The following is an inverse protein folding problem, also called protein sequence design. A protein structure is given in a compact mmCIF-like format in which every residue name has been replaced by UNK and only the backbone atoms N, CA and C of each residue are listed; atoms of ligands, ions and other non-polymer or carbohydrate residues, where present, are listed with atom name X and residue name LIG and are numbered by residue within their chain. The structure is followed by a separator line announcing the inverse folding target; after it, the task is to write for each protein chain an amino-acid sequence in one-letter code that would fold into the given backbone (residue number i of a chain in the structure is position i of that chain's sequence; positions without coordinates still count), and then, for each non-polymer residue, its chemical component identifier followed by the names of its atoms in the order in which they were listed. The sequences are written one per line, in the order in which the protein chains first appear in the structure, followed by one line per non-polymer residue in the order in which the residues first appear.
data_IF_444681019007
#
_entry.id   IF_444681019007
#
_cell.length_a   1.000
_cell.length_b   1.000
_cell.length_c   1.000
_cell.angle_alpha   90.00
_cell.angle_beta   90.00
_cell.angle_gamma   90.00
#
_symmetry.space_group_name_H-M   'P 1'
#
loop_
_entity.id
_entity.type
_entity.pdbx_description
1 polymer ?
#
# COMPACT_ATOMS: atom_id res chain seq x y z
N UNK A 1 -9.32 16.18 66.53
CA UNK A 1 -10.09 14.94 65.77
C UNK A 1 -10.28 14.82 64.43
N UNK A 2 -10.03 13.49 63.70
CA UNK A 2 -9.79 12.55 62.82
C UNK A 2 -10.54 12.92 61.91
N UNK A 3 -9.72 13.88 60.73
CA UNK A 3 -10.66 14.13 59.29
C UNK A 3 -10.76 12.70 58.63
N UNK A 4 -11.44 12.25 58.81
CA UNK A 4 -11.85 10.86 57.10
C UNK A 4 -11.59 11.06 56.28
N UNK A 5 -11.65 9.97 55.31
CA UNK A 5 -10.80 10.17 54.26
C UNK A 5 -11.70 10.79 52.98
N UNK A 6 -11.05 11.80 52.28
CA UNK A 6 -11.75 12.80 50.98
C UNK A 6 -12.99 12.08 50.09
N UNK A 7 -13.91 12.17 50.85
CA UNK A 7 -15.38 11.82 50.30
C UNK A 7 -16.32 13.36 49.62
N UNK A 8 -16.53 13.17 48.26
CA UNK A 8 -17.69 13.76 47.82
C UNK A 8 -16.62 15.32 46.84
N UNK A 9 -17.05 15.33 45.96
CA UNK A 9 -16.90 16.58 44.84
C UNK A 9 -15.13 17.63 45.36
N UNK A 10 -14.25 17.74 45.61
CA UNK A 10 -12.89 18.01 45.40
C UNK A 10 -12.65 18.53 44.09
N UNK A 11 -13.52 19.61 43.72
CA UNK A 11 -13.18 21.16 42.32
C UNK A 11 -11.53 20.97 42.59
N UNK A 12 -10.92 19.66 41.43
CA UNK A 12 -9.73 19.40 41.65
C UNK A 12 -9.17 20.84 40.46
N UNK A 13 -9.74 21.63 40.06
CA UNK A 13 -9.63 22.80 39.66
C UNK A 13 -9.26 23.95 40.34
N UNK A 14 -10.41 24.07 41.69
CA UNK A 14 -10.43 24.93 42.98
C UNK A 14 -8.72 24.35 43.71
N UNK A 15 -8.70 23.64 43.47
CA UNK A 15 -7.85 23.42 44.59
C UNK A 15 -6.30 23.48 43.29
N UNK A 16 -6.08 23.27 42.51
CA UNK A 16 -4.84 23.84 42.04
C UNK A 16 -4.67 25.64 41.97
N UNK A 17 -5.78 26.05 41.58
CA UNK A 17 -5.76 27.33 41.94
C UNK A 17 -5.57 27.77 43.06
N UNK A 18 -5.97 27.70 44.34
CA UNK A 18 -6.09 27.89 45.32
C UNK A 18 -3.70 27.56 45.94
N UNK A 19 -3.46 26.06 45.34
CA UNK A 19 -2.13 25.60 45.20
C UNK A 19 -1.35 26.79 44.42
N UNK A 20 -1.50 27.05 43.45
CA UNK A 20 -0.81 27.83 42.55
C UNK A 20 -0.74 29.61 43.76
N UNK A 21 -1.87 29.90 44.23
CA UNK A 21 -2.07 31.13 44.94
C UNK A 21 -0.88 31.09 46.30
N UNK A 22 -1.28 29.94 46.35
CA UNK A 22 -0.05 29.37 47.93
C UNK A 22 1.36 29.31 47.49
N UNK A 23 1.42 28.40 46.74
CA UNK A 23 2.74 29.08 46.07
C UNK A 23 3.61 30.40 45.75
N UNK A 24 2.70 30.78 44.93
CA UNK A 24 3.42 32.28 44.98
C UNK A 24 3.30 33.28 46.14
N UNK A 25 2.63 32.76 46.94
CA UNK A 25 2.91 33.84 48.30
C UNK A 25 4.50 32.96 48.79
N UNK A 26 4.37 31.96 49.53
CA UNK A 26 5.40 30.99 49.92
C UNK A 26 6.73 32.10 49.24
N UNK A 27 7.10 31.74 47.82
CA UNK A 27 7.80 32.33 47.25
C UNK A 27 8.42 34.04 47.26
N UNK A 28 6.91 34.66 47.12
CA UNK A 28 7.40 36.26 47.80
C UNK A 28 7.71 36.45 49.32
N UNK A 29 7.30 35.27 49.98
CA UNK A 29 7.60 35.77 51.76
C UNK A 29 9.34 35.01 52.02
N UNK A 30 9.62 34.15 51.30
CA UNK A 30 10.94 33.84 51.17
C UNK A 30 11.91 35.00 50.37
N UNK A 31 11.33 35.29 49.37
CA UNK A 31 12.22 36.77 48.77
C UNK A 31 11.98 37.80 49.51
N UNK A 32 11.22 38.12 50.24
CA UNK A 32 11.09 38.62 51.62
C UNK A 32 12.30 38.69 52.77
N UNK A 33 11.88 37.51 52.88
CA UNK A 33 13.08 36.85 53.86
C UNK A 33 14.50 37.13 53.62
N UNK A 34 15.14 36.69 52.53
CA UNK A 34 16.06 36.80 51.98
C UNK A 34 16.61 38.15 51.85
N UNK A 35 15.71 39.23 51.30
CA UNK A 35 16.15 40.46 51.27
C UNK A 35 15.75 41.14 52.60
N UNK A 36 15.09 40.81 53.54
CA UNK A 36 15.51 41.34 55.05
C UNK A 36 16.91 40.47 55.80
N UNK A 37 17.20 39.34 55.50
CA UNK A 37 18.77 38.76 55.49
C UNK A 37 19.85 39.64 55.08
N UNK A 38 19.82 40.14 53.63
CA UNK A 38 20.59 40.66 53.59
C UNK A 38 20.99 42.47 53.76
N UNK A 39 19.91 42.82 53.79
CA UNK A 39 19.34 44.58 54.51
C UNK A 39 20.57 43.81 56.16
N UNK A 40 19.89 42.81 56.39
CA UNK A 40 20.83 42.77 58.10
C UNK A 40 22.20 42.80 57.84
N UNK A 41 22.37 42.36 57.45
CA UNK A 41 24.06 41.48 56.94
C UNK A 41 24.46 43.06 56.46
N UNK A 42 24.05 43.75 55.66
CA UNK A 42 24.65 45.26 54.76
C UNK A 42 24.43 46.46 55.98
N UNK A 43 23.33 46.40 56.96
CA UNK A 43 23.45 46.97 58.20
C UNK A 43 24.47 47.03 59.54
N UNK A 44 24.49 45.86 59.33
CA UNK A 44 25.99 44.81 60.54
C UNK A 44 27.15 45.55 60.07
N UNK A 45 27.76 45.99 58.63
CA UNK A 45 28.72 45.94 58.43
C UNK A 45 29.02 47.79 58.52
N UNK A 46 27.77 48.56 58.65
CA UNK A 46 27.79 49.77 57.87
C UNK A 46 28.31 50.63 59.47
N UNK A 47 28.00 49.99 61.08
CA UNK A 47 27.42 51.25 61.97
C UNK A 47 28.59 51.37 63.11
N UNK A 48 28.64 52.03 63.57
CA UNK A 48 28.96 52.35 65.26
C UNK A 48 27.85 51.81 66.37
N UNK A 49 28.27 51.70 66.94
CA UNK A 49 27.92 50.30 68.72
C UNK A 49 27.05 50.67 69.02
N UNK A 50 26.01 51.74 69.74
CA UNK A 50 25.22 52.32 69.86
C UNK A 50 23.77 51.88 69.51
N UNK A 51 23.81 52.69 67.83
CA UNK A 51 22.13 51.86 67.20
C UNK A 51 22.21 50.71 66.66
N UNK A 52 23.65 49.80 66.70
CA UNK A 52 23.48 48.83 66.10
C UNK A 52 22.58 47.64 66.57
N UNK A 53 22.39 47.65 68.35
CA UNK A 53 21.30 47.35 68.93
C UNK A 53 19.97 46.92 68.59
N UNK A 54 19.25 48.17 68.46
CA UNK A 54 17.99 48.49 67.97
C UNK A 54 17.84 47.95 66.66
N UNK A 55 18.68 48.08 65.82
CA UNK A 55 18.54 47.59 64.24
C UNK A 55 18.51 46.25 64.08
N UNK A 56 19.36 45.43 64.89
CA UNK A 56 19.44 43.97 65.25
C UNK A 56 18.35 43.44 65.86
N UNK A 57 17.78 44.39 66.40
CA UNK A 57 16.70 43.68 67.63
C UNK A 57 15.26 43.84 66.53
N UNK A 58 15.27 44.76 65.26
CA UNK A 58 14.04 45.09 64.24
C UNK A 58 14.08 43.56 63.50
N UNK A 59 15.60 43.96 62.66
CA UNK A 59 15.66 42.73 61.74
C UNK A 59 16.18 41.19 62.12
N UNK A 60 15.77 41.40 63.29
CA UNK A 60 15.59 39.83 64.02
C UNK A 60 14.62 39.79 64.26
N UNK A 61 13.41 40.77 64.53
CA UNK A 61 12.04 39.97 64.63
C UNK A 61 11.25 40.33 63.34
N UNK A 62 12.11 40.79 62.23
CA UNK A 62 11.41 40.36 60.87
C UNK A 62 11.99 39.02 60.20
N UNK A 63 13.13 38.54 60.87
CA UNK A 63 13.84 37.55 59.89
C UNK A 63 12.79 36.08 61.10
N UNK A 64 12.79 36.64 62.08
CA UNK A 64 11.61 35.54 63.05
C UNK A 64 9.84 35.28 62.33
N UNK A 65 9.78 36.58 62.56
CA UNK A 65 8.11 36.63 61.55
C UNK A 65 8.55 35.72 59.86
N UNK A 66 9.51 36.05 58.96
CA UNK A 66 9.05 35.27 57.58
C UNK A 66 10.05 33.71 57.61
N UNK A 67 10.08 33.67 58.61
CA UNK A 67 10.82 31.89 59.10
C UNK A 67 9.55 31.46 59.72
N UNK A 68 8.83 31.89 60.79
CA UNK A 68 7.90 31.94 60.73
C UNK A 68 6.45 31.51 60.16
N UNK A 69 6.73 32.31 59.11
CA UNK A 69 5.18 32.34 58.44
C UNK A 69 5.77 31.32 56.78
N UNK A 70 7.31 31.04 56.60
CA UNK A 70 7.80 29.89 56.13
C UNK A 70 7.42 28.65 56.49
N UNK A 71 7.69 28.64 57.78
CA UNK A 71 7.44 27.11 58.42
C UNK A 71 6.68 26.51 58.66
N UNK A 72 5.14 27.50 58.76
CA UNK A 72 3.59 27.20 58.86
C UNK A 72 3.16 26.47 57.29
N UNK A 73 3.99 27.39 56.09
CA UNK A 73 3.77 26.77 54.92
C UNK A 73 4.34 25.29 54.43
N UNK A 74 5.66 24.93 54.90
CA UNK A 74 6.09 23.75 54.85
C UNK A 74 5.56 22.92 55.77
N UNK A 75 4.82 23.06 57.11
CA UNK A 75 3.91 21.95 57.68
C UNK A 75 3.12 21.72 56.74
N UNK A 76 2.23 22.98 56.14
CA UNK A 76 1.19 22.46 55.43
C UNK A 76 1.15 21.74 54.29
N UNK A 77 2.56 21.80 53.52
CA UNK A 77 2.82 20.94 52.23
C UNK A 77 3.11 19.65 52.90
N UNK A 78 3.73 19.47 53.87
CA UNK A 78 3.78 17.91 54.43
C UNK A 78 2.00 17.15 55.08
N UNK A 79 1.33 18.02 55.74
CA UNK A 79 0.24 16.99 56.11
C UNK A 79 -0.72 16.95 54.93
N UNK A 80 -0.64 17.61 53.79
CA UNK A 80 -1.61 17.73 52.42
C UNK A 80 -1.14 16.66 51.59
N UNK A 81 0.18 16.32 51.61
CA UNK A 81 0.99 15.79 50.75
C UNK A 81 0.92 16.29 49.20
N UNK A 82 0.75 17.79 49.16
CA UNK A 82 0.26 18.74 48.30
C UNK A 82 1.06 18.46 46.65
N UNK A 83 2.22 18.16 46.92
CA UNK A 83 3.49 17.87 46.03
C UNK A 83 2.99 16.78 45.22
N UNK A 84 2.41 15.60 46.03
CA UNK A 84 2.16 14.35 45.34
C UNK A 84 1.02 14.38 44.11
N UNK A 85 0.26 14.95 44.83
CA UNK A 85 -1.62 15.55 44.16
C UNK A 85 -1.21 15.99 42.64
N UNK A 86 0.03 17.36 42.96
CA UNK A 86 -0.09 18.20 41.91
C UNK A 86 0.70 17.80 40.65
N UNK A 87 1.91 16.53 41.21
CA UNK A 87 2.74 15.58 39.71
C UNK A 87 1.63 14.81 39.49
N UNK A 88 0.63 14.25 40.29
CA UNK A 88 -0.32 13.61 39.37
C UNK A 88 -1.46 14.36 38.77
N UNK A 89 -1.43 15.15 39.06
CA UNK A 89 -2.59 16.24 38.70
C UNK A 89 -2.13 16.66 36.88
N UNK A 90 -0.77 17.01 36.78
CA UNK A 90 0.02 17.48 35.96
C UNK A 90 0.06 16.49 34.76
N UNK A 91 0.57 14.84 35.20
CA UNK A 91 0.15 14.05 34.76
C UNK A 91 -1.17 13.77 33.70
N UNK A 92 -2.01 13.81 34.76
CA UNK A 92 -3.31 13.33 34.21
C UNK A 92 -3.47 14.15 32.85
N UNK A 93 -3.25 15.77 33.28
CA UNK A 93 -3.45 16.92 31.75
C UNK A 93 -2.52 16.57 31.04
N UNK A 94 -1.52 16.04 30.77
CA UNK A 94 -0.10 15.83 30.16
C UNK A 94 -1.10 15.02 29.22
N UNK A 95 -1.56 13.85 29.98
CA UNK A 95 -1.96 12.14 29.60
C UNK A 95 -3.35 12.41 28.54
N UNK A 96 -4.70 13.74 29.06
CA UNK A 96 -5.51 14.19 28.52
C UNK A 96 -5.08 14.83 27.12
N UNK A 97 -4.23 15.57 27.09
CA UNK A 97 -3.91 16.49 26.06
C UNK A 97 -3.09 15.53 24.69
N UNK A 98 -2.46 14.34 25.30
CA UNK A 98 -2.22 13.71 24.32
C UNK A 98 -3.55 12.73 23.64
N UNK A 99 -3.82 12.43 24.41
CA UNK A 99 -5.28 11.35 24.24
C UNK A 99 -6.48 12.27 22.94
N UNK A 100 -6.07 14.15 23.49
CA UNK A 100 -7.35 14.90 22.40
C UNK A 100 -6.09 14.80 20.78
N UNK A 101 -4.88 14.47 21.14
CA UNK A 101 -4.27 15.09 20.03
C UNK A 101 -4.71 13.87 19.24
N UNK A 102 -4.11 12.44 19.81
CA UNK A 102 -4.39 11.48 19.61
C UNK A 102 -5.75 11.15 18.39
N UNK A 103 -6.91 11.53 19.33
CA UNK A 103 -8.19 11.44 18.83
C UNK A 103 -8.37 12.56 17.30
N UNK A 104 -7.67 13.71 17.62
CA UNK A 104 -7.98 14.63 16.49
C UNK A 104 -7.36 14.12 15.54
N UNK A 105 -6.33 13.15 15.72
CA UNK A 105 -5.40 12.63 14.21
C UNK A 105 -6.03 11.45 13.82
N UNK A 106 -7.16 10.73 14.88
CA UNK A 106 -7.71 9.50 14.24
C UNK A 106 -9.20 9.87 13.58
N UNK A 107 -9.31 11.24 14.05
CA UNK A 107 -10.74 11.36 13.51
C UNK A 107 -10.09 12.14 11.85
N UNK A 108 -9.19 13.19 12.18
CA UNK A 108 -8.75 13.39 10.34
C UNK A 108 -8.73 12.57 9.24
N UNK A 109 -7.99 10.96 10.23
CA UNK A 109 -7.80 9.88 9.42
C UNK A 109 -9.40 9.61 8.96
N UNK A 110 -10.17 9.43 9.55
CA UNK A 110 -11.27 8.91 9.29
C UNK A 110 -12.20 10.40 8.41
N UNK A 111 -12.03 11.33 8.49
CA UNK A 111 -12.08 12.55 7.54
C UNK A 111 -11.55 12.25 6.02
N UNK A 112 -10.21 11.75 5.94
CA UNK A 112 -9.16 11.34 4.78
C UNK A 112 -10.04 9.98 4.08
N UNK A 113 -10.29 8.87 4.86
CA UNK A 113 -10.77 7.90 4.62
C UNK A 113 -12.30 7.92 4.03
N UNK A 114 -12.80 8.49 4.01
CA UNK A 114 -14.34 8.67 4.15
C UNK A 114 -14.56 9.79 3.20
N UNK A 115 -13.60 10.59 2.89
CA UNK A 115 -13.81 11.24 1.56
C UNK A 115 -14.08 10.46 0.13
N UNK A 116 -13.64 9.81 0.08
CA UNK A 116 -13.58 8.83 -1.42
C UNK A 116 -14.90 7.79 -1.32
N UNK A 117 -15.44 7.57 -0.51
CA UNK A 117 -16.05 6.67 -0.23
C UNK A 117 -17.39 6.43 -1.13
N UNK A 118 -17.97 7.54 -1.31
CA UNK A 118 -19.00 8.04 -2.10
C UNK A 118 -18.87 7.82 -3.57
N UNK A 119 -16.97 8.38 -3.85
CA UNK A 119 -17.02 7.85 -5.33
C UNK A 119 -16.55 6.41 -5.38
N UNK A 120 -16.42 5.43 -4.77
CA UNK A 120 -15.62 4.13 -5.29
C UNK A 120 -17.15 3.82 -5.27
N UNK A 121 -18.12 3.92 -4.55
CA UNK A 121 -19.29 3.06 -4.40
C UNK A 121 -20.38 3.66 -5.71
N UNK A 122 -20.21 4.73 -6.23
CA UNK A 122 -20.33 5.37 -7.73
C UNK A 122 -19.73 4.52 -8.48
N UNK A 123 -18.44 4.19 -8.34
CA UNK A 123 -17.70 3.56 -10.11
C UNK A 123 -18.30 2.62 -10.11
N UNK A 124 -18.07 1.60 -8.73
CA UNK A 124 -19.16 0.34 -8.62
C UNK A 124 -20.57 0.37 -9.27
N UNK A 125 -21.43 1.39 -8.98
CA UNK A 125 -22.69 0.97 -9.42
C UNK A 125 -22.60 1.18 -11.12
N UNK A 126 -21.86 1.90 -11.47
CA UNK A 126 -21.58 2.49 -12.96
C UNK A 126 -21.02 1.67 -14.14
N UNK A 127 -20.27 1.14 -12.98
CA UNK A 127 -19.85 -0.22 -13.97
C UNK A 127 -18.98 -0.34 -15.13
N UNK A 128 -19.32 -0.75 -16.22
CA UNK A 128 -18.85 -0.22 -17.85
C UNK A 128 -19.14 0.59 -18.23
N UNK A 129 -19.99 1.63 -17.86
CA UNK A 129 -20.37 3.17 -18.16
C UNK A 129 -19.73 3.78 -17.64
N UNK A 130 -18.48 3.41 -17.18
CA UNK A 130 -17.23 4.52 -16.57
C UNK A 130 -16.23 4.88 -17.77
N UNK A 131 -16.29 3.66 -19.12
CA UNK A 131 -15.29 3.97 -19.86
C UNK A 131 -16.12 5.31 -20.68
N UNK A 132 -17.20 5.45 -20.75
CA UNK A 132 -17.33 6.92 -21.14
C UNK A 132 -16.79 8.41 -20.93
N UNK A 133 -16.17 7.95 -20.24
CA UNK A 133 -15.39 8.96 -19.63
C UNK A 133 -14.02 9.08 -20.09
N UNK A 134 -13.64 8.27 -21.09
CA UNK A 134 -12.48 8.22 -21.83
C UNK A 134 -12.65 8.77 -23.66
N UNK A 135 -12.01 9.06 -24.01
CA UNK A 135 -12.37 9.53 -25.30
C UNK A 135 -11.49 8.61 -26.51
N UNK A 136 -10.61 7.59 -26.01
CA UNK A 136 -10.16 6.36 -26.71
C UNK A 136 -9.62 5.19 -25.93
N UNK A 137 -8.72 4.73 -26.55
CA UNK A 137 -8.60 3.61 -26.20
C UNK A 137 -7.23 3.44 -24.99
N UNK A 138 -6.66 4.32 -25.08
CA UNK A 138 -5.10 4.83 -24.53
C UNK A 138 -5.64 5.28 -23.54
N UNK A 139 -7.02 6.10 -23.63
CA UNK A 139 -7.39 7.03 -22.06
C UNK A 139 -8.46 5.83 -21.32
N UNK A 140 -9.28 5.12 -21.71
CA UNK A 140 -9.78 4.02 -21.16
C UNK A 140 -8.78 3.51 -20.57
N UNK A 141 -7.86 2.82 -20.79
CA UNK A 141 -6.56 2.08 -20.33
C UNK A 141 -5.96 3.36 -19.09
N UNK A 142 -5.64 3.92 -18.73
CA UNK A 142 -5.36 4.69 -18.12
C UNK A 142 -6.18 5.05 -16.63
N UNK A 143 -7.35 5.20 -17.40
CA UNK A 143 -8.48 5.70 -16.74
C UNK A 143 -8.69 4.08 -15.87
N UNK A 144 -8.74 2.90 -16.34
CA UNK A 144 -8.87 1.56 -15.47
C UNK A 144 -7.83 1.39 -14.84
N UNK A 145 -6.42 1.89 -14.86
CA UNK A 145 -4.99 2.26 -14.00
C UNK A 145 -5.39 2.76 -13.14
N UNK A 146 -5.53 3.76 -13.13
CA UNK A 146 -5.56 5.17 -11.91
C UNK A 146 -6.94 4.54 -10.96
N UNK A 147 -7.69 3.88 -11.31
CA UNK A 147 -9.14 3.32 -10.48
C UNK A 147 -8.51 1.99 -9.88
N UNK A 148 -8.11 1.46 -10.48
CA UNK A 148 -7.58 0.04 -9.92
C UNK A 148 -6.62 0.59 -8.65
N UNK A 149 -5.52 1.69 -8.90
CA UNK A 149 -4.38 2.02 -7.81
C UNK A 149 -5.58 2.65 -6.78
N UNK A 150 -6.38 3.50 -7.02
CA UNK A 150 -8.00 3.94 -5.58
C UNK A 150 -7.94 2.75 -5.26
N UNK A 151 -8.83 2.04 -5.84
CA UNK A 151 -9.54 0.97 -5.39
C UNK A 151 -8.73 -0.03 -4.53
N UNK A 152 -7.41 -0.14 -4.91
CA UNK A 152 -6.53 -0.93 -4.15
C UNK A 152 -6.44 -0.17 -2.85
N UNK A 153 -5.82 0.50 -3.37
CA UNK A 153 -5.53 1.48 -1.36
C UNK A 153 -6.67 1.52 -0.57
N UNK A 154 -8.01 1.46 -0.90
CA UNK A 154 -9.19 1.23 -0.15
C UNK A 154 -9.47 -0.11 0.20
N UNK A 155 -8.72 -1.24 -0.06
CA UNK A 155 -9.62 -2.59 -0.32
C UNK A 155 -10.25 -2.69 -1.33
N UNK A 156 -11.29 -2.11 -1.89
CA UNK A 156 -12.11 -2.73 -3.03
C UNK A 156 -11.87 -2.82 -3.80
N UNK A 157 -10.51 -3.43 -4.55
CA UNK A 157 -10.14 -3.64 -5.62
C UNK A 157 -10.75 -5.21 -5.89
N UNK A 158 -9.97 -5.99 -5.05
CA UNK A 158 -10.48 -7.49 -4.91
C UNK A 158 -12.03 -7.73 -4.67
N UNK A 159 -12.92 -7.33 -3.83
CA UNK A 159 -14.34 -7.92 -3.94
C UNK A 159 -14.87 -6.95 -4.98
N UNK A 160 -14.87 -6.04 -5.71
CA UNK A 160 -15.51 -5.63 -7.28
C UNK A 160 -15.00 -6.75 -8.24
N UNK A 161 -13.65 -6.89 -8.26
CA UNK A 161 -13.01 -7.86 -9.24
C UNK A 161 -14.27 -9.30 -9.01
N UNK A 162 -13.70 -9.47 -7.99
CA UNK A 162 -14.76 -10.94 -7.55
C UNK A 162 -16.46 -10.87 -8.13
N UNK A 163 -16.61 -10.03 -7.88
CA UNK A 163 -17.82 -9.81 -8.23
C UNK A 163 -18.16 -9.70 -9.38
N UNK A 164 -17.58 -8.86 -10.17
CA UNK A 164 -17.50 -8.77 -11.71
C UNK A 164 -17.16 -10.10 -12.73
N UNK A 165 -16.34 -10.67 -12.20
CA UNK A 165 -16.11 -12.61 -12.21
C UNK A 165 -17.17 -13.41 -12.40
N UNK A 166 -17.41 -13.33 -11.42
CA UNK A 166 -18.86 -14.03 -10.69
C UNK A 166 -20.20 -13.89 -11.47
N UNK A 167 -20.70 -12.45 -12.05
CA UNK A 167 -21.14 -12.34 -12.82
C UNK A 167 -20.83 -12.21 -14.60
N UNK A 168 -19.89 -12.62 -15.42
CA UNK A 168 -19.30 -13.19 -15.88
C UNK A 168 -19.55 -14.57 -16.06
N UNK A 169 -18.73 -15.09 -15.34
CA UNK A 169 -19.25 -16.37 -15.25
C UNK A 169 -20.77 -17.16 -15.35
N UNK A 170 -21.17 -16.22 -14.54
CA UNK A 170 -22.50 -17.06 -14.51
C UNK A 170 -23.29 -16.69 -15.69
N UNK A 171 -22.51 -14.94 -16.64
CA UNK A 171 -23.21 -14.81 -17.98
C UNK A 171 -23.31 -16.35 -19.02
N UNK A 172 -22.03 -16.57 -19.09
CA UNK A 172 -20.99 -17.25 -20.22
C UNK A 172 -21.83 -18.57 -20.06
N UNK A 173 -21.94 -19.21 -21.41
CA UNK A 173 -22.88 -20.63 -21.85
C UNK A 173 -21.46 -21.08 -21.86
N UNK A 174 -20.74 -21.07 -22.88
CA UNK A 174 -19.58 -21.73 -23.24
C UNK A 174 -18.29 -21.72 -22.57
N UNK A 175 -17.92 -22.76 -22.37
CA UNK A 175 -16.44 -22.57 -21.29
C UNK A 175 -15.07 -22.10 -22.58
N UNK A 176 -15.27 -21.80 -23.37
CA UNK A 176 -14.36 -21.68 -24.88
C UNK A 176 -14.62 -20.57 -25.00
N UNK A 177 -15.64 -19.37 -24.59
CA UNK A 177 -15.82 -18.10 -24.86
C UNK A 177 -15.66 -17.15 -23.02
N UNK A 178 -15.72 -18.25 -22.37
CA UNK A 178 -15.03 -17.30 -21.00
C UNK A 178 -14.37 -16.59 -20.96
N UNK A 179 -14.47 -14.98 -20.13
CA UNK A 179 -13.59 -14.24 -20.09
C UNK A 179 -12.96 -14.02 -21.72
N UNK A 180 -12.88 -14.32 -22.43
CA UNK A 180 -12.52 -14.06 -24.10
C UNK A 180 -12.37 -12.96 -24.61
N UNK A 181 -13.82 -12.28 -24.51
CA UNK A 181 -13.80 -10.78 -25.51
C UNK A 181 -13.06 -9.48 -24.41
N UNK A 182 -12.88 -8.74 -24.89
CA UNK A 182 -12.41 -7.54 -24.68
C UNK A 182 -13.65 -6.38 -24.35
N UNK A 183 -13.95 -7.08 -22.64
CA UNK A 183 -15.24 -6.64 -21.95
C UNK A 183 -14.69 -5.86 -20.57
N UNK A 184 -14.81 -4.75 -20.07
CA UNK A 184 -15.12 -4.08 -18.89
C UNK A 184 -13.64 -5.57 -18.14
N UNK A 185 -14.43 -6.65 -17.49
CA UNK A 185 -13.96 -6.94 -16.54
C UNK A 185 -13.02 -7.57 -16.79
N UNK A 186 -12.27 -8.11 -17.91
CA UNK A 186 -11.43 -8.63 -18.31
C UNK A 186 -9.90 -7.42 -18.79
N UNK A 187 -10.30 -6.07 -19.12
CA UNK A 187 -9.54 -5.08 -19.37
C UNK A 187 -8.96 -4.73 -17.50
N UNK A 188 -10.44 -4.41 -16.89
CA UNK A 188 -9.74 -4.08 -15.22
C UNK A 188 -9.06 -5.19 -14.76
N UNK A 189 -9.32 -6.21 -14.96
CA UNK A 189 -8.27 -7.97 -14.09
C UNK A 189 -7.10 -7.70 -14.79
N UNK A 190 -6.75 -7.16 -16.45
CA UNK A 190 -5.48 -6.93 -16.59
C UNK A 190 -4.99 -5.47 -15.80
N UNK A 191 -5.61 -4.48 -16.10
CA UNK A 191 -4.96 -3.67 -14.74
C UNK A 191 -4.70 -3.89 -13.37
N UNK A 192 -5.16 -4.52 -12.57
CA UNK A 192 -4.77 -5.02 -11.47
C UNK A 192 -3.76 -6.10 -11.60
N UNK A 193 -3.64 -6.72 -12.66
CA UNK A 193 -2.31 -7.70 -12.46
C UNK A 193 -1.05 -6.73 -13.24
N UNK A 194 -1.40 -5.95 -13.87
CA UNK A 194 -0.39 -5.14 -14.05
C UNK A 194 0.23 -4.19 -13.11
N UNK A 195 -0.44 -3.80 -12.65
CA UNK A 195 -0.51 -2.80 -10.97
C UNK A 195 0.11 -3.88 -9.84
N UNK A 196 -0.35 -5.03 -9.69
CA UNK A 196 0.15 -6.04 -8.34
C UNK A 196 1.32 -6.46 -8.75
N UNK A 197 1.54 -6.96 -10.18
CA UNK A 197 2.60 -7.92 -10.54
C UNK A 197 3.40 -7.69 -11.62
N UNK A 198 3.30 -6.64 -12.23
CA UNK A 198 3.75 -5.63 -13.69
C UNK A 198 5.57 -6.06 -13.04
N UNK A 199 5.91 -5.74 -12.55
CA UNK A 199 7.37 -5.37 -11.91
C UNK A 199 7.67 -6.39 -11.35
N UNK A 200 7.13 -7.61 -10.83
CA UNK A 200 7.71 -8.81 -10.49
C UNK A 200 7.80 -9.69 -11.77
N UNK A 201 6.99 -10.04 -12.14
CA UNK A 201 6.99 -10.67 -13.74
C UNK A 201 7.63 -10.51 -14.46
N UNK A 202 7.90 -9.20 -14.98
CA UNK A 202 8.51 -8.27 -16.05
C UNK A 202 9.70 -8.21 -15.78
N UNK A 203 10.46 -8.05 -14.77
CA UNK A 203 11.81 -7.44 -14.47
C UNK A 203 12.80 -8.75 -14.83
N UNK A 204 12.39 -10.09 -14.20
CA UNK A 204 13.20 -11.05 -14.50
C UNK A 204 13.41 -11.54 -16.34
N UNK A 205 11.64 -11.27 -17.09
CA UNK A 205 11.79 -11.61 -18.57
C UNK A 205 12.47 -10.51 -19.20
N UNK A 206 12.86 -9.29 -18.72
CA UNK A 206 13.60 -8.12 -19.65
C UNK A 206 14.99 -8.76 -20.12
N UNK A 207 15.93 -9.64 -19.67
CA UNK A 207 17.08 -10.06 -20.22
C UNK A 207 17.03 -11.46 -20.92
N UNK A 208 15.88 -12.04 -20.84
CA UNK A 208 16.13 -13.14 -22.48
C UNK A 208 14.69 -12.45 -23.31
N UNK A 209 14.28 -11.01 -23.20
CA UNK A 209 13.22 -10.72 -24.14
C UNK A 209 14.64 -9.75 -25.11
N UNK A 210 15.90 -9.05 -24.70
CA UNK A 210 17.04 -8.66 -24.94
C UNK A 210 17.05 -10.02 -26.08
N UNK A 211 17.70 -10.37 -25.22
CA UNK A 211 18.71 -11.79 -25.66
C UNK A 211 18.00 -12.41 -26.99
N UNK A 212 16.89 -12.67 -26.67
CA UNK A 212 16.20 -13.12 -27.70
C UNK A 212 15.78 -12.42 -29.01
N UNK A 213 15.78 -10.55 -28.79
CA UNK A 213 16.06 -9.62 -29.62
C UNK A 213 17.41 -9.55 -30.55
N UNK A 214 18.63 -9.98 -29.45
CA UNK A 214 19.86 -9.47 -30.61
C UNK A 214 20.04 -10.62 -31.55
N UNK A 215 19.38 -11.85 -31.10
CA UNK A 215 19.72 -13.27 -31.35
C UNK A 215 18.87 -13.69 -32.44
N UNK A 216 17.79 -12.40 -32.98
CA UNK A 216 16.56 -13.17 -33.86
C UNK A 216 16.50 -13.70 -35.64
N UNK A 217 17.69 -13.70 -35.84
CA UNK A 217 17.90 -14.68 -36.88
C UNK A 217 18.01 -15.94 -36.77
N UNK A 218 17.94 -16.45 -35.29
CA UNK A 218 17.83 -18.09 -35.20
C UNK A 218 16.33 -18.97 -34.83
N UNK A 219 15.71 -18.15 -35.29
CA UNK A 219 14.22 -18.64 -34.77
C UNK A 219 13.52 -18.68 -35.68
N UNK A 220 13.65 -17.94 -37.33
CA UNK A 220 12.36 -18.14 -38.20
C UNK A 220 12.39 -19.61 -38.32
N UNK A 221 10.39 -20.25 -38.46
CA UNK A 221 11.06 -21.28 -38.64
C UNK A 221 9.92 -21.80 -40.12
N UNK A 222 9.33 -20.44 -40.25
CA UNK A 222 8.78 -20.74 -41.98
C UNK A 222 9.63 -20.32 -42.82
N UNK A 223 9.64 -21.88 -43.47
CA UNK A 223 10.87 -22.33 -44.89
C UNK A 223 10.83 -21.13 -45.72
N UNK A 224 9.60 -20.26 -45.89
CA UNK A 224 9.47 -19.70 -46.62
C UNK A 224 10.34 -17.97 -46.65
N UNK A 225 10.53 -17.58 -45.32
CA UNK A 225 11.45 -16.57 -45.13
C UNK A 225 12.48 -16.53 -44.49
N UNK A 226 12.94 -17.92 -43.95
CA UNK A 226 14.51 -18.32 -44.01
C UNK A 226 14.86 -18.46 -45.20
N UNK A 227 16.52 -17.44 -45.09
CA UNK A 227 17.78 -17.65 -45.45
C UNK A 227 18.36 -18.41 -46.30
N UNK A 228 18.33 -18.55 -47.65
CA UNK A 228 19.21 -19.20 -48.51
C UNK A 228 20.02 -20.10 -47.25
N UNK A 229 20.54 -21.33 -47.19
CA UNK A 229 21.81 -22.15 -46.23
C UNK A 229 21.68 -22.27 -44.83
N UNK A 230 20.12 -21.65 -44.50
CA UNK A 230 19.74 -21.80 -43.11
C UNK A 230 18.46 -22.97 -42.85
N UNK A 231 18.88 -24.08 -41.67
CA UNK A 231 18.02 -25.44 -41.88
C UNK A 231 16.81 -24.44 -40.38
N UNK A 232 15.58 -24.48 -41.49
CA UNK A 232 14.61 -24.34 -40.41
C UNK A 232 14.23 -25.42 -39.19
N UNK A 233 15.18 -26.35 -38.97
CA UNK A 233 15.22 -27.69 -38.32
C UNK A 233 15.49 -27.21 -36.59
N UNK A 234 16.82 -26.45 -37.44
CA UNK A 234 17.63 -25.86 -36.14
C UNK A 234 17.23 -25.00 -35.58
N UNK A 235 16.60 -24.06 -36.45
CA UNK A 235 15.90 -22.93 -36.19
C UNK A 235 14.58 -23.25 -34.98
N UNK A 236 13.87 -24.06 -35.32
CA UNK A 236 12.86 -24.63 -34.66
C UNK A 236 13.41 -25.25 -33.20
N UNK A 237 14.66 -26.04 -33.22
CA UNK A 237 15.00 -26.37 -31.66
C UNK A 237 15.64 -25.45 -31.19
N UNK A 238 16.42 -24.23 -31.67
CA UNK A 238 16.37 -23.09 -31.13
C UNK A 238 15.68 -22.08 -30.51
N UNK A 239 14.05 -22.14 -31.04
CA UNK A 239 12.76 -21.53 -30.74
C UNK A 239 12.42 -22.82 -29.15
N UNK A 240 11.98 -23.52 -29.47
CA UNK A 240 12.01 -24.82 -28.95
C UNK A 240 12.64 -24.36 -27.11
N UNK A 241 14.49 -24.16 -27.16
CA UNK A 241 15.01 -23.56 -26.17
C UNK A 241 14.80 -22.22 -25.77
N UNK A 242 14.75 -21.67 -26.90
CA UNK A 242 14.34 -19.92 -26.19
C UNK A 242 12.60 -20.13 -25.45
N UNK A 243 11.46 -21.02 -25.58
CA UNK A 243 10.61 -21.06 -25.06
C UNK A 243 10.52 -21.62 -23.78
N UNK A 244 11.31 -22.74 -23.52
CA UNK A 244 11.86 -23.59 -22.36
C UNK A 244 12.67 -22.28 -21.50
N UNK A 245 13.22 -21.77 -21.91
CA UNK A 245 13.71 -20.45 -20.90
C UNK A 245 13.21 -19.17 -20.50
N UNK A 246 12.21 -18.97 -21.43
CA UNK A 246 10.87 -18.33 -20.80
C UNK A 246 9.67 -18.80 -20.04
N UNK A 247 10.13 -20.22 -19.88
CA UNK A 247 9.42 -21.09 -18.98
C UNK A 247 9.56 -21.16 -17.59
N UNK A 248 10.86 -21.14 -17.49
CA UNK A 248 12.16 -21.63 -16.60
C UNK A 248 11.95 -20.42 -15.56
N UNK A 249 11.85 -19.10 -16.26
CA UNK A 249 11.76 -17.53 -15.34
C UNK A 249 10.46 -17.36 -15.02
N UNK A 250 9.63 -18.29 -15.89
CA UNK A 250 8.16 -17.59 -15.10
C UNK A 250 7.70 -18.86 -14.35
N UNK A 251 7.88 -19.62 -14.31
CA UNK A 251 7.91 -20.86 -12.85
C UNK A 251 8.39 -20.59 -11.78
N UNK A 252 10.25 -20.07 -11.75
CA UNK A 252 10.42 -19.62 -10.99
C UNK A 252 10.22 -18.29 -10.13
N UNK A 253 9.21 -17.26 -10.57
CA UNK A 253 9.28 -16.46 -10.20
C UNK A 253 7.77 -16.64 -9.03
N UNK A 254 7.74 -15.56 -7.88
CA UNK A 254 6.81 -16.11 -7.00
C UNK A 254 5.65 -14.97 -7.45
N UNK A 255 4.44 -15.90 -7.48
CA UNK A 255 3.15 -15.04 -7.85
C UNK A 255 3.12 -14.57 -6.55
N UNK A 256 2.40 -12.81 -7.10
CA UNK A 256 1.84 -12.18 -5.37
C UNK A 256 0.81 -13.13 -4.96
N UNK A 257 0.32 -13.27 -3.71
CA UNK A 257 -0.61 -13.77 -2.66
C UNK A 257 -2.05 -13.21 -3.86
N UNK A 258 -2.28 -11.48 -3.78
CA UNK A 258 -3.13 -10.96 -4.07
C UNK A 258 -3.48 -11.69 -5.04
N UNK A 259 -2.90 -11.95 -6.18
CA UNK A 259 -3.02 -12.68 -7.45
C UNK A 259 -3.47 -14.10 -7.96
N UNK A 260 -2.45 -15.19 -6.64
CA UNK A 260 -2.99 -16.40 -6.39
C UNK A 260 -4.55 -16.65 -5.67
N UNK A 261 -4.88 -15.42 -5.06
CA UNK A 261 -6.61 -15.61 -4.59
C UNK A 261 -7.69 -15.07 -5.73
N UNK A 262 -7.09 -14.50 -6.52
CA UNK A 262 -8.22 -14.23 -7.71
C UNK A 262 -8.18 -15.35 -8.81
N UNK A 263 -7.18 -15.61 -9.18
CA UNK A 263 -6.79 -17.20 -9.56
C UNK A 263 -7.50 -18.05 -8.85
N UNK A 264 -7.48 -18.40 -7.90
CA UNK A 264 -8.21 -19.39 -6.74
C UNK A 264 -9.53 -19.20 -7.23
N UNK A 265 -9.77 -18.18 -7.01
CA UNK A 265 -11.51 -17.25 -7.46
C UNK A 265 -11.82 -17.63 -8.47
N UNK A 266 -11.21 -17.54 -9.55
CA UNK A 266 -11.38 -17.73 -10.89
C UNK A 266 -11.55 -19.63 -11.13
N UNK A 267 -10.58 -20.32 -10.91
CA UNK A 267 -11.03 -21.56 -10.79
C UNK A 267 -11.79 -22.03 -10.35
N UNK A 268 -11.94 -21.74 -9.19
CA UNK A 268 -13.16 -22.34 -7.75
C UNK A 268 -14.57 -21.82 -8.93
N UNK A 269 -15.17 -20.43 -9.47
CA UNK A 269 -16.15 -20.17 -10.08
C UNK A 269 -16.63 -21.17 -10.97
N UNK A 270 -15.08 -21.13 -12.17
CA UNK A 270 -15.08 -21.46 -13.55
C UNK A 270 -15.52 -23.16 -12.83
N UNK A 271 -14.71 -24.24 -12.15
CA UNK A 271 -15.18 -25.44 -11.69
C UNK A 271 -16.58 -25.60 -11.60
N UNK A 272 -17.08 -24.44 -10.85
CA UNK A 272 -18.85 -24.90 -10.97
C UNK A 272 -19.38 -24.45 -11.44
N UNK A 273 -19.28 -24.26 -12.83
CA UNK A 273 -19.99 -23.84 -13.57
C UNK A 273 -19.18 -25.00 -15.15
N UNK A 274 -18.19 -25.14 -15.21
CA UNK A 274 -17.57 -25.69 -15.92
C UNK A 274 -16.44 -27.10 -15.36
N UNK A 275 -16.94 -28.09 -14.95
CA UNK A 275 -16.77 -28.94 -14.12
C UNK A 275 -15.19 -29.47 -14.64
N UNK A 276 -13.88 -29.61 -13.95
CA UNK A 276 -12.51 -29.73 -14.30
C UNK A 276 -11.96 -29.01 -15.30
N UNK A 277 -12.20 -27.76 -15.31
CA UNK A 277 -11.95 -26.91 -16.34
C UNK A 277 -11.20 -25.69 -15.95
N UNK A 278 -11.83 -25.35 -14.14
CA UNK A 278 -11.11 -24.20 -13.78
C UNK A 278 -9.93 -24.04 -13.94
N UNK A 279 -8.61 -24.98 -13.43
CA UNK A 279 -7.36 -25.00 -13.25
C UNK A 279 -6.74 -24.35 -14.60
N UNK A 280 -7.02 -25.08 -15.69
CA UNK A 280 -6.35 -24.78 -17.12
C UNK A 280 -7.13 -23.68 -16.91
N UNK A 281 -8.30 -22.85 -17.51
CA UNK A 281 -8.54 -21.55 -17.73
C UNK A 281 -7.91 -20.34 -16.34
N UNK A 282 -7.66 -20.47 -14.90
CA UNK A 282 -7.03 -19.81 -14.94
C UNK A 282 -5.59 -19.65 -15.20
N UNK A 283 -4.84 -20.55 -15.34
CA UNK A 283 -3.59 -20.68 -15.33
C UNK A 283 -3.31 -19.99 -17.08
N UNK A 284 -4.21 -20.47 -18.08
CA UNK A 284 -4.32 -20.57 -19.44
C UNK A 284 -4.63 -18.93 -19.54
N UNK A 285 -5.22 -18.12 -18.60
CA UNK A 285 -5.78 -17.13 -18.73
C UNK A 285 -4.37 -15.77 -18.59
N UNK A 286 -3.82 -16.71 -17.05
CA UNK A 286 -2.27 -15.22 -16.71
C UNK A 286 -1.60 -15.46 -18.68
N UNK A 287 -1.68 -16.38 -19.10
CA UNK A 287 -0.82 -16.63 -20.81
C UNK A 287 -1.37 -15.77 -21.42
N UNK A 288 -2.73 -15.44 -22.15
CA UNK A 288 -3.41 -15.10 -22.53
C UNK A 288 -3.46 -13.94 -22.76
N UNK A 289 -3.77 -12.73 -21.55
CA UNK A 289 -4.37 -12.00 -21.05
C UNK A 289 -2.98 -11.31 -20.73
N UNK A 290 -1.90 -11.40 -20.34
CA UNK A 290 -0.60 -10.92 -19.39
C UNK A 290 0.66 -10.90 -20.11
N UNK A 291 0.94 -12.60 -20.09
CA UNK A 291 2.26 -12.78 -20.52
C UNK A 291 2.70 -12.65 -21.64
N UNK A 292 1.83 -13.53 -22.66
CA UNK A 292 2.03 -13.29 -24.02
C UNK A 292 1.52 -11.72 -24.94
N UNK A 293 0.65 -11.17 -24.14
CA UNK A 293 0.65 -9.69 -24.57
C UNK A 293 2.00 -9.05 -24.55
N UNK A 294 2.73 -8.87 -22.91
CA UNK A 294 3.38 -8.44 -22.67
C UNK A 294 4.80 -8.74 -23.10
N UNK A 295 5.06 -10.04 -24.00
CA UNK A 295 6.13 -10.54 -24.69
C UNK A 295 6.14 -10.09 -25.89
N UNK A 296 4.95 -10.09 -26.37
CA UNK A 296 4.83 -9.62 -27.97
C UNK A 296 4.99 -7.81 -28.00
N UNK A 297 4.63 -7.42 -27.31
CA UNK A 297 4.56 -6.18 -26.90
C UNK A 297 5.58 -5.40 -26.00
N UNK A 298 6.53 -5.72 -25.62
CA UNK A 298 7.45 -5.31 -24.40
C UNK A 298 7.63 -4.28 -24.09
N UNK A 299 7.80 -2.88 -25.13
CA UNK A 299 7.81 -1.64 -24.53
C UNK A 299 6.41 -0.85 -24.39
N UNK A 300 5.24 -1.75 -24.81
CA UNK A 300 3.93 -1.06 -24.18
C UNK A 300 4.00 -1.43 -22.85
N UNK A 301 4.14 -2.79 -22.72
CA UNK A 301 3.92 -3.42 -21.47
C UNK A 301 4.92 -2.41 -20.03
N UNK A 302 5.98 -1.90 -20.48
CA UNK A 302 7.00 -1.22 -19.68
C UNK A 302 8.31 -2.23 -19.50
N UNK A 303 8.19 -3.64 -20.08
CA UNK A 303 9.31 -4.39 -20.03
C UNK A 303 10.55 -3.67 -20.66
N UNK A 304 10.67 -3.09 -21.41
CA UNK A 304 11.86 -2.48 -22.42
C UNK A 304 11.74 -1.09 -22.17
N UNK A 305 12.51 -0.26 -22.09
CA UNK A 305 12.24 1.54 -21.93
C UNK A 305 11.61 1.84 -23.84
N UNK A 306 10.67 3.23 -23.10
CA UNK A 306 9.96 3.53 -24.03
C UNK A 306 10.22 4.03 -25.65
N UNK A 307 11.68 4.62 -25.32
CA UNK A 307 12.60 4.64 -26.31
C UNK A 307 13.47 3.25 -27.49
N UNK A 308 13.07 2.58 -26.72
CA UNK A 308 13.91 1.20 -27.04
C UNK A 308 12.80 0.70 -28.77
N UNK A 309 14.22 0.79 -29.89
CA UNK A 309 13.16 0.20 -30.81
C UNK A 309 13.67 -1.44 -31.09
N UNK A 310 12.23 -2.20 -31.08
CA UNK A 310 12.71 -3.24 -31.83
C UNK A 310 12.72 -4.11 -33.23
N UNK A 311 14.04 -4.04 -34.24
CA UNK A 311 13.49 -4.46 -35.25
C UNK A 311 12.45 -5.53 -35.67
N UNK A 312 12.22 -5.41 -37.00
CA UNK A 312 10.84 -6.37 -37.63
C UNK A 312 11.36 -7.78 -37.75
N UNK A 313 12.76 -8.07 -37.44
CA UNK A 313 13.18 -9.78 -37.38
C UNK A 313 12.91 -10.18 -35.64
N UNK A 314 13.19 -9.05 -34.84
CA UNK A 314 13.28 -9.29 -33.35
C UNK A 314 11.51 -9.44 -32.62
N UNK A 315 10.55 -8.17 -33.60
CA UNK A 315 9.22 -8.82 -33.07
C UNK A 315 8.55 -9.92 -33.92
N UNK A 316 9.26 -10.38 -34.81
CA UNK A 316 8.94 -11.78 -35.16
C UNK A 316 9.23 -12.60 -34.47
N UNK A 317 10.32 -12.87 -33.27
CA UNK A 317 10.55 -13.88 -33.13
C UNK A 317 10.04 -13.68 -31.84
N UNK A 318 9.60 -12.76 -31.14
CA UNK A 318 8.66 -12.52 -30.18
C UNK A 318 7.61 -13.29 -30.16
N UNK A 319 6.75 -13.31 -31.26
CA UNK A 319 5.57 -13.60 -31.91
C UNK A 319 5.17 -15.20 -32.04
N UNK A 320 6.88 -15.55 -32.31
CA UNK A 320 6.64 -17.11 -32.75
C UNK A 320 6.70 -17.42 -31.22
N UNK A 321 7.33 -17.12 -30.36
CA UNK A 321 7.92 -17.52 -28.85
C UNK A 321 6.53 -17.38 -28.18
N UNK A 322 5.73 -15.99 -28.48
CA UNK A 322 4.65 -15.69 -27.30
C UNK A 322 3.41 -17.36 -28.40
N UNK A 323 3.68 -17.40 -29.56
CA UNK A 323 2.26 -18.18 -30.26
C UNK A 323 2.98 -19.88 -29.63
N UNK A 324 4.17 -20.17 -29.01
CA UNK A 324 4.64 -21.50 -28.73
C UNK A 324 4.39 -21.58 -27.16
N UNK A 325 4.53 -20.19 -26.42
CA UNK A 325 3.88 -20.09 -25.04
C UNK A 325 2.56 -20.54 -24.70
N UNK A 326 1.80 -19.48 -25.90
CA UNK A 326 -0.19 -19.65 -25.82
C UNK A 326 -0.48 -21.21 -26.03
N UNK A 327 -0.23 -21.60 -27.41
CA UNK A 327 -0.28 -22.64 -27.59
C UNK A 327 -0.05 -24.04 -26.69
N UNK A 328 1.32 -24.10 -25.55
CA UNK A 328 1.39 -24.61 -24.30
C UNK A 328 0.57 -25.07 -23.31
N UNK A 329 0.15 -23.33 -23.26
CA UNK A 329 -1.00 -22.99 -22.37
C UNK A 329 -2.46 -23.10 -22.46
N UNK A 330 -2.78 -23.21 -23.83
CA UNK A 330 -4.09 -23.57 -24.30
C UNK A 330 -4.05 -25.42 -24.27
N UNK A 331 -2.95 -26.03 -24.37
CA UNK A 331 -3.12 -27.41 -24.27
C UNK A 331 -3.50 -27.75 -25.87
N UNK A 332 -3.39 -26.94 -26.77
CA UNK A 332 -3.65 -27.31 -28.54
C UNK A 332 -2.33 -27.09 -29.32
N UNK A 333 -1.99 -28.38 -30.16
CA UNK A 333 -1.35 -28.68 -31.30
C UNK A 333 -0.96 -27.49 -32.00
N UNK A 334 0.21 -27.57 -32.60
CA UNK A 334 0.67 -26.34 -33.62
C UNK A 334 -0.23 -27.30 -34.79
N UNK A 335 -0.77 -26.18 -35.80
CA UNK A 335 -1.53 -26.37 -37.17
C UNK A 335 -0.71 -26.21 -37.98
N UNK A 336 0.72 -25.65 -38.10
CA UNK A 336 1.04 -24.73 -39.33
C UNK A 336 2.43 -26.47 -39.79
N UNK A 337 2.57 -26.73 -40.59
CA UNK A 337 3.34 -28.25 -40.76
C UNK A 337 5.09 -27.83 -40.70
N UNK A 338 5.38 -26.53 -40.33
CA UNK A 338 6.96 -25.80 -39.83
C UNK A 338 6.63 -25.52 -39.10
N UNK A 339 5.56 -26.13 -38.24
CA UNK A 339 5.79 -26.31 -36.54
C UNK A 339 5.66 -27.14 -35.61
N UNK A 340 5.56 -28.51 -36.42
CA UNK A 340 5.08 -30.10 -36.34
C UNK A 340 5.73 -30.38 -35.62
N UNK A 341 6.90 -30.80 -35.68
CA UNK A 341 7.97 -30.68 -34.63
C UNK A 341 8.49 -30.49 -33.83
N UNK A 342 7.29 -29.38 -33.28
CA UNK A 342 7.54 -28.45 -31.35
C UNK A 342 6.46 -29.15 -30.60
N UNK A 343 5.19 -30.00 -31.66
CA UNK A 343 4.35 -30.69 -30.86
C UNK A 343 4.82 -31.81 -30.02
N UNK A 344 5.45 -32.64 -30.26
CA UNK A 344 6.17 -33.85 -29.44
C UNK A 344 7.16 -33.01 -28.81
N UNK A 345 8.55 -32.34 -29.34
CA UNK A 345 9.53 -31.91 -28.79
C UNK A 345 9.21 -30.68 -27.33
N UNK A 346 8.41 -30.48 -27.51
CA UNK A 346 8.06 -28.97 -27.24
C UNK A 346 6.24 -29.20 -25.97
N UNK A 347 5.67 -29.48 -26.46
CA UNK A 347 4.61 -28.91 -26.34
C UNK A 347 3.68 -30.34 -25.07
N UNK A 348 3.64 -31.44 -25.76
CA UNK A 348 3.28 -32.67 -25.08
C UNK A 348 4.06 -32.91 -23.94
N UNK A 349 5.62 -32.46 -24.18
CA UNK A 349 6.77 -32.59 -23.13
C UNK A 349 6.38 -31.79 -22.05
N UNK A 350 6.00 -30.35 -22.34
CA UNK A 350 5.67 -29.14 -21.25
C UNK A 350 4.12 -29.24 -20.72
N UNK A 351 3.61 -29.79 -21.05
CA UNK A 351 1.87 -30.09 -21.04
C UNK A 351 1.86 -30.38 -19.43
N UNK A 352 2.61 -31.48 -18.92
CA UNK A 352 2.42 -31.87 -17.25
C UNK A 352 3.14 -30.61 -16.18
N UNK A 353 3.91 -30.31 -17.08
CA UNK A 353 4.95 -29.10 -15.92
C UNK A 353 3.64 -28.15 -16.05
N UNK A 354 3.19 -27.46 -17.08
CA UNK A 354 2.96 -26.03 -16.94
C UNK A 354 0.91 -26.32 -16.14
N UNK A 355 0.37 -27.79 -16.35
CA UNK A 355 -0.82 -27.65 -15.25
C UNK A 355 0.11 -27.88 -14.02
N UNK A 356 0.91 -28.28 -13.57
CA UNK A 356 1.54 -28.17 -11.80
C UNK A 356 1.40 -26.85 -11.48
N UNK A 357 2.11 -25.68 -12.63
CA UNK A 357 2.14 -24.37 -12.41
C UNK A 357 1.00 -24.42 -12.17
N UNK A 358 -0.07 -24.09 -12.73
CA UNK A 358 -1.59 -23.48 -12.56
C UNK A 358 -1.88 -24.16 -11.51
N UNK A 359 -1.63 -25.35 -11.48
CA UNK A 359 -2.52 -25.93 -10.13
C UNK A 359 -1.79 -24.81 -8.60
N UNK A 360 -0.55 -24.68 -8.98
CA UNK A 360 0.01 -24.03 -7.97
C UNK A 360 -0.31 -22.67 -7.45
N UNK A 361 -0.43 -21.47 -8.76
CA UNK A 361 -0.75 -20.77 -8.77
C UNK A 361 -2.06 -20.05 -8.43
N UNK A 362 -3.29 -21.06 -8.51
CA UNK A 362 -4.39 -20.87 -8.54
C UNK A 362 -5.12 -21.15 -6.54
N UNK A 363 -3.45 -21.27 -5.70
CA UNK A 363 -4.35 -22.03 -4.80
C UNK A 363 -4.82 -21.06 -3.68
N UNK A 364 -5.78 -20.35 -2.82
CA UNK A 364 -5.95 -19.49 -1.79
C UNK A 364 -4.71 -19.68 -1.03
N UNK A 365 -4.35 -18.22 -0.65
CA UNK A 365 -3.67 -18.24 0.35
C UNK A 365 -4.07 -17.43 1.95
N UNK A 366 -4.20 -18.15 2.87
CA UNK A 366 -4.60 -17.35 4.19
C UNK A 366 -3.74 -15.60 5.39
N UNK A 367 -2.65 -15.45 3.96
CA UNK A 367 -1.75 -14.86 4.67
C UNK A 367 -2.24 -13.40 4.38
N UNK A 368 -2.77 -12.83 5.69
CA UNK A 368 -3.07 -11.31 5.78
C UNK A 368 -1.78 -10.78 4.86
N UNK A 369 -2.51 -9.97 4.14
CA UNK A 369 -1.23 -8.78 3.26
C UNK A 369 -1.95 -7.59 3.93
N UNK A 370 -0.48 -7.03 4.37
CA UNK A 370 -0.99 -5.37 4.69
C UNK A 370 -0.87 -4.74 3.41
N UNK A 371 -1.87 -3.30 3.79
CA UNK A 371 -1.66 -2.84 2.38
C UNK A 371 -0.31 -1.99 2.48
N UNK A 372 0.30 -1.77 1.89
CA UNK A 372 1.42 -1.06 1.32
C UNK A 372 0.76 0.58 1.38
N UNK A 373 1.41 1.53 1.68
CA UNK A 373 0.98 2.64 2.17
C UNK A 373 1.42 3.03 1.03
N UNK A 374 0.70 3.01 -0.22
CA UNK A 374 0.91 4.11 -1.48
C UNK A 374 0.27 5.22 -1.24
N UNK A 375 1.29 6.47 -1.60
CA UNK A 375 0.97 7.52 -1.52
C UNK A 375 -0.14 8.16 -2.81
N UNK A 376 -1.78 7.73 -2.66
CA UNK A 376 -2.22 7.67 -3.44
C UNK A 376 -2.82 9.75 -3.97
N UNK A 377 -2.52 10.19 -2.99
CA UNK A 377 -2.43 11.74 -3.98
C UNK A 377 -1.99 12.74 -4.67
N UNK A 378 -1.58 11.62 -5.98
CA UNK A 378 -0.98 12.25 -7.05
C UNK A 378 -2.27 11.47 -7.87
N UNK A 379 -2.38 10.12 -7.53
CA UNK A 379 -3.24 9.41 -8.52
C UNK A 379 -4.53 10.06 -8.02
N UNK A 380 -4.95 10.24 -7.24
CA UNK A 380 -6.50 11.11 -6.87
C UNK A 380 -6.35 12.34 -7.93
N UNK A 381 -5.64 13.29 -7.61
CA UNK A 381 -5.68 14.38 -8.25
C UNK A 381 -5.69 14.51 -9.79
N UNK A 382 -5.18 13.06 -10.48
CA UNK A 382 -4.94 12.79 -11.79
C UNK A 382 -6.60 12.14 -12.12
N UNK A 383 -7.05 11.84 -10.97
CA UNK A 383 -8.36 10.85 -11.67
C UNK A 383 -9.48 12.22 -11.21
N UNK A 384 -9.62 13.17 -10.54
CA UNK A 384 -10.32 14.25 -10.76
C UNK A 384 -10.25 15.22 -11.41
N UNK A 385 -9.11 15.51 -11.99
CA UNK A 385 -8.55 16.38 -13.03
C UNK A 385 -8.77 15.50 -14.34
N UNK A 386 -9.25 13.95 -14.92
CA UNK A 386 -10.00 13.62 -15.76
C UNK A 386 -11.09 13.61 -15.54
N UNK A 387 -11.83 13.22 -14.67
CA UNK A 387 -13.14 13.58 -14.40
C UNK A 387 -13.40 14.48 -14.79
N UNK A 388 -13.48 15.75 -14.08
CA UNK A 388 -13.64 17.32 -14.53
C UNK A 388 -13.25 17.39 -15.55
N UNK A 389 -12.23 17.26 -16.53
CA UNK A 389 -11.87 17.09 -18.36
C UNK A 389 -12.87 16.85 -18.66
N UNK A 390 -13.76 15.60 -18.40
CA UNK A 390 -14.13 14.85 -19.55
C UNK A 390 -15.78 14.90 -18.79
N UNK A 391 -16.16 15.39 -17.62
CA UNK A 391 -17.28 15.70 -16.76
C UNK A 391 -17.57 17.55 -17.71
N UNK A 392 -16.86 17.81 -18.19
CA UNK A 392 -17.74 19.27 -19.06
C UNK A 392 -17.38 19.18 -20.64
N UNK A 393 -16.88 18.48 -21.08
CA UNK A 393 -17.01 17.80 -21.93
C UNK A 393 -18.26 17.51 -22.86
N UNK A 394 -18.93 16.13 -21.71
CA UNK A 394 -19.75 15.64 -22.57
C UNK A 394 -21.12 16.02 -21.23
#
# INVERSE_FOLDING_TARGET
ETLSPFDEKVDHVALYRAYLNYYQCKQKYQKKLDKAMAAFEDAFVQKEIEVAAQIQSFFNAQKSFYMTVTSKFEIIEQQYNIRTCFEESEQIQQKNEKRKIEQQERDKRRVEDTKWHALLELFVSVEENILCLANDQEEEQQLLEMIITVFHAYNKAVPWLINLISTEVARTTEASTLLRGNIFVTKLLLAYMKFTCGDLLFTPLREVIIGAIASCDKYEVDPSKVPEGVDPEENANNLIQLAEGFLEVIFSTEIPIQLKNILAFLREETDKKFEGKGTNFAGAYVFLRFLCPALVFPVKSGILPSDFVIPKKGQRCLMLTSKALQNLANGVDFREDYMASMNENFLHKNIPVIRDWFAQISVRSNKHTSVTNINIREEHKQLNLMLLRNSLCK
#
